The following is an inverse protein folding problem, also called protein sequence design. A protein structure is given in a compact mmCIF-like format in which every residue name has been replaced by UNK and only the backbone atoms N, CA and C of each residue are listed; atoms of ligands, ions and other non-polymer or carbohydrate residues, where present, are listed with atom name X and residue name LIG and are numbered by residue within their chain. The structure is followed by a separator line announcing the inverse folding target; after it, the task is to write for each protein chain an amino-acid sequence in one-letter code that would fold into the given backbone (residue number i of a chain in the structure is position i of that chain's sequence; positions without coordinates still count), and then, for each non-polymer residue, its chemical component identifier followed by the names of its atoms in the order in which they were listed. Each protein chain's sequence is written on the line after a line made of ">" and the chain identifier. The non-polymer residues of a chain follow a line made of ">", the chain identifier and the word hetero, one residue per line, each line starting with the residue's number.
data_IF_077480643477
#
_entry.id   IF_077480643477
#
_cell.length_a   1.000
_cell.length_b   1.000
_cell.length_c   1.000
_cell.angle_alpha   90.00
_cell.angle_beta   90.00
_cell.angle_gamma   90.00
#
_symmetry.space_group_name_H-M   'P 1'
#
loop_
_entity.id
_entity.type
_entity.pdbx_description
1 polymer ?
#
# COMPACT_ATOMS: atom_id res chain seq x y z
N UNK A 1 29.70 0.70 8.41
CA UNK A 1 28.88 -0.42 7.90
C UNK A 1 27.64 -0.27 7.46
N UNK A 2 27.09 -0.05 8.33
CA UNK A 2 25.35 0.67 7.83
C UNK A 2 25.05 2.13 7.08
N UNK A 3 26.21 2.88 6.78
CA UNK A 3 25.98 4.19 6.03
C UNK A 3 26.08 3.50 4.37
N UNK A 4 26.59 2.30 3.78
CA UNK A 4 27.16 1.97 2.53
C UNK A 4 25.63 1.62 2.43
N UNK A 5 24.72 0.51 3.14
CA UNK A 5 23.44 0.18 2.89
C UNK A 5 22.39 1.01 2.53
N UNK A 6 22.62 2.00 3.78
CA UNK A 6 21.55 3.10 3.70
C UNK A 6 21.55 4.18 2.18
N UNK A 7 23.19 4.10 2.06
CA UNK A 7 22.89 4.91 0.12
C UNK A 7 22.51 4.04 -0.98
N UNK A 8 22.86 2.75 -0.73
CA UNK A 8 22.46 1.78 -1.37
C UNK A 8 20.70 1.54 -1.96
N UNK A 9 20.02 1.61 -0.18
CA UNK A 9 18.71 1.89 -0.17
C UNK A 9 17.88 2.59 -1.13
N UNK A 10 18.62 4.21 -0.73
CA UNK A 10 17.81 5.12 -0.87
C UNK A 10 18.46 5.45 -2.62
N UNK A 11 19.36 5.19 -3.46
CA UNK A 11 19.49 5.13 -4.62
C UNK A 11 18.71 4.11 -5.25
N UNK A 12 18.31 3.27 -4.96
CA UNK A 12 16.87 2.30 -5.16
C UNK A 12 15.59 2.94 -5.10
N UNK A 13 15.41 3.41 -4.03
CA UNK A 13 14.25 4.09 -3.85
C UNK A 13 14.01 4.87 -4.80
N UNK A 14 14.72 5.98 -4.98
CA UNK A 14 15.13 7.02 -6.52
C UNK A 14 14.50 6.51 -7.66
N UNK A 15 15.43 5.91 -7.98
CA UNK A 15 14.99 5.28 -9.23
C UNK A 15 13.30 4.68 -9.13
N UNK A 16 12.95 3.98 -8.35
CA UNK A 16 11.25 3.61 -8.56
C UNK A 16 10.54 5.04 -8.50
N UNK A 17 10.76 5.85 -7.44
CA UNK A 17 9.96 7.05 -7.63
C UNK A 17 10.53 7.79 -8.77
N UNK A 18 11.47 8.28 -9.61
CA UNK A 18 11.57 8.45 -10.76
C UNK A 18 10.81 7.30 -11.85
N UNK A 19 10.42 6.05 -12.29
CA UNK A 19 9.92 5.21 -12.65
C UNK A 19 8.65 5.69 -12.77
N UNK A 20 7.63 5.96 -11.27
CA UNK A 20 6.95 5.98 -11.05
C UNK A 20 5.91 7.28 -11.39
N UNK A 21 7.04 7.91 -10.98
CA UNK A 21 6.28 9.55 -11.00
C UNK A 21 6.66 10.26 -12.54
N UNK A 22 7.66 9.74 -13.44
CA UNK A 22 7.38 10.27 -15.11
C UNK A 22 6.19 9.21 -15.52
N UNK A 23 5.79 8.06 -15.16
CA UNK A 23 4.25 7.41 -15.52
C UNK A 23 3.36 8.06 -15.21
N UNK A 24 3.30 8.35 -14.37
CA UNK A 24 1.98 9.52 -13.65
C UNK A 24 1.67 10.35 -13.97
N UNK A 25 3.25 11.25 -14.14
CA UNK A 25 2.63 13.06 -15.07
C UNK A 25 2.17 12.69 -16.15
N UNK A 26 1.86 12.20 -17.15
CA UNK A 26 1.33 12.69 -18.55
C UNK A 26 0.19 11.93 -18.40
N UNK A 27 -0.34 10.52 -17.50
CA UNK A 27 -1.37 10.13 -17.58
C UNK A 27 -3.25 10.68 -16.58
N UNK A 28 -1.91 11.64 -15.90
CA UNK A 28 -2.91 12.21 -14.50
C UNK A 28 -4.58 12.11 -15.19
N UNK A 29 -4.93 12.66 -16.34
CA UNK A 29 -6.16 13.22 -16.64
C UNK A 29 -7.58 11.82 -17.36
N UNK A 30 -6.35 10.69 -17.46
CA UNK A 30 -7.07 9.34 -18.02
C UNK A 30 -7.87 8.42 -16.91
N UNK A 31 -6.52 9.06 -15.77
CA UNK A 31 -6.45 7.72 -14.93
C UNK A 31 -7.59 8.34 -13.82
N UNK A 32 -8.24 9.41 -14.02
CA UNK A 32 -9.00 9.96 -12.60
C UNK A 32 -10.13 9.66 -13.12
N UNK A 33 -11.15 9.04 -14.67
CA UNK A 33 -11.92 8.00 -14.91
C UNK A 33 -12.04 7.12 -14.53
N UNK A 34 -10.89 6.23 -15.03
CA UNK A 34 -10.46 4.62 -14.63
C UNK A 34 -10.03 4.62 -12.97
N UNK A 35 -9.76 5.34 -12.46
CA UNK A 35 -9.99 5.50 -10.90
C UNK A 35 -11.38 5.47 -10.36
N UNK A 36 -12.29 6.15 -10.99
CA UNK A 36 -13.39 6.18 -10.45
C UNK A 36 -14.48 4.95 -10.70
N UNK A 37 -14.40 4.03 -11.71
CA UNK A 37 -14.92 2.48 -12.10
C UNK A 37 -14.28 1.27 -11.20
N UNK A 38 -12.79 1.53 -10.86
CA UNK A 38 -11.72 0.90 -10.02
C UNK A 38 -12.20 1.00 -8.74
N UNK A 39 -12.46 2.05 -8.15
CA UNK A 39 -13.55 2.37 -7.06
C UNK A 39 -14.36 2.40 -6.69
N UNK A 40 -15.13 1.97 -7.60
CA UNK A 40 -16.67 1.25 -7.74
C UNK A 40 -16.73 -0.22 -7.48
N UNK A 41 -16.12 -1.23 -8.24
CA UNK A 41 -15.71 -2.29 -8.27
C UNK A 41 -14.86 -2.71 -6.67
N UNK A 42 -13.74 -1.71 -6.62
CA UNK A 42 -13.17 -2.26 -5.09
C UNK A 42 -14.16 -1.90 -4.11
N UNK A 43 -14.71 -0.52 -4.01
CA UNK A 43 -15.74 -1.11 -2.62
C UNK A 43 -16.62 -1.91 -2.58
N UNK A 44 -16.85 -2.47 -3.91
CA UNK A 44 -18.47 -3.93 -4.08
C UNK A 44 -17.20 -4.80 -3.52
N UNK A 45 -15.89 -4.72 -4.42
CA UNK A 45 -15.09 -6.62 -3.73
C UNK A 45 -14.40 -6.28 -2.20
N UNK A 46 -14.41 -4.98 -1.69
CA UNK A 46 -13.63 -4.55 -0.30
C UNK A 46 -14.70 -4.78 0.52
N UNK A 47 -16.06 -4.56 0.32
CA UNK A 47 -17.38 -5.29 1.27
C UNK A 47 -17.31 -6.60 1.07
N UNK A 48 -17.45 -7.49 0.09
CA UNK A 48 -17.27 -9.23 0.20
C UNK A 48 -15.88 -9.57 1.19
N UNK A 49 -14.66 -8.53 0.89
CA UNK A 49 -13.39 -9.41 1.17
C UNK A 49 -13.71 -9.03 2.83
N UNK A 50 -14.07 -7.38 3.92
CA UNK A 50 -13.81 -7.12 4.67
C UNK A 50 -15.06 -8.23 5.25
N UNK A 51 -15.84 -8.85 5.10
CA UNK A 51 -17.00 -9.92 5.41
C UNK A 51 -16.06 -10.87 5.50
N UNK A 52 -15.58 -11.33 4.64
CA UNK A 52 -14.62 -12.64 4.55
C UNK A 52 -13.29 -12.54 5.99
N UNK A 53 -12.79 -11.39 5.74
CA UNK A 53 -11.67 -10.97 7.12
C UNK A 53 -12.20 -10.72 8.45
N UNK A 54 -13.68 -10.37 8.55
CA UNK A 54 -14.17 -10.44 9.37
C UNK A 54 -14.71 -11.98 10.36
N UNK A 55 -15.33 -12.76 8.93
CA UNK A 55 -15.31 -14.10 9.83
C UNK A 55 -13.99 -15.17 10.08
N UNK A 56 -13.12 -14.50 9.31
CA UNK A 56 -11.98 -15.49 9.58
C UNK A 56 -11.47 -14.96 10.43
N UNK A 57 -11.27 -13.29 11.25
CA UNK A 57 -11.09 -12.60 12.71
C UNK A 57 -11.70 -13.53 13.70
N UNK A 58 -12.68 -13.82 13.75
CA UNK A 58 -13.36 -14.73 14.60
C UNK A 58 -13.19 -16.07 14.80
N UNK A 59 -13.12 -16.99 13.70
CA UNK A 59 -12.32 -18.23 13.41
C UNK A 59 -10.58 -18.09 14.01
N UNK A 60 -9.82 -17.63 13.70
CA UNK A 60 -8.33 -16.87 13.58
C UNK A 60 -8.05 -15.58 14.14
N UNK A 61 -7.63 -15.09 15.33
CA UNK A 61 -7.63 -14.32 16.12
C UNK A 61 -6.17 -13.60 15.48
N UNK A 62 -5.08 -14.97 15.47
CA UNK A 62 -3.23 -14.66 14.84
C UNK A 62 -3.36 -14.17 13.71
N UNK A 63 -4.11 -14.34 12.60
CA UNK A 63 -4.23 -14.18 11.26
C UNK A 63 -4.34 -12.67 11.37
N UNK A 64 -5.62 -12.15 11.58
CA UNK A 64 -6.13 -11.00 12.35
C UNK A 64 -5.03 -9.97 12.77
N UNK A 65 -4.35 -10.70 14.10
CA UNK A 65 -3.07 -9.40 14.46
C UNK A 65 -2.24 -9.46 13.76
N UNK A 66 -1.91 -10.28 12.67
CA UNK A 66 -0.85 -9.67 11.55
C UNK A 66 -1.15 -9.02 10.59
N UNK A 67 -2.04 -9.18 10.36
CA UNK A 67 -3.16 -7.89 9.37
C UNK A 67 -3.13 -6.45 9.93
N UNK A 68 -3.61 -6.16 11.09
CA UNK A 68 -3.39 -5.17 11.51
C UNK A 68 -2.33 -4.87 12.25
N UNK A 69 -1.22 -5.61 12.54
CA UNK A 69 -0.22 -5.60 13.37
C UNK A 69 1.00 -4.68 11.87
N UNK A 70 0.63 -5.47 10.37
CA UNK A 70 1.50 -5.18 8.91
C UNK A 70 1.02 -3.96 8.65
N UNK A 71 -0.79 -3.52 8.46
CA UNK A 71 -1.10 -2.18 8.47
C UNK A 71 -0.57 -0.84 9.25
N UNK A 72 -0.56 -1.27 10.88
CA UNK A 72 0.29 -0.55 11.88
C UNK A 72 1.87 -0.20 11.68
N UNK A 73 2.54 -1.50 10.93
CA UNK A 73 4.01 -1.41 11.32
C UNK A 73 4.45 -0.38 9.84
N UNK A 74 3.75 -0.51 8.55
CA UNK A 74 3.81 0.32 7.45
C UNK A 74 3.39 1.43 7.63
N UNK A 75 2.08 2.34 8.32
CA UNK A 75 1.97 3.41 8.86
C UNK A 75 2.72 4.00 9.73
N UNK A 76 3.40 3.34 10.43
CA UNK A 76 4.28 3.76 11.80
C UNK A 76 5.81 3.73 11.02
N UNK A 77 6.17 2.93 9.90
CA UNK A 77 7.32 3.56 9.01
C UNK A 77 7.08 4.58 8.20
N UNK A 78 6.10 4.92 7.79
CA UNK A 78 5.90 5.95 7.12
C UNK A 78 5.94 7.21 7.99
N UNK A 79 5.04 7.28 9.10
CA UNK A 79 5.30 8.34 10.05
C UNK A 79 6.73 8.65 10.56
N UNK A 80 7.54 7.49 10.75
CA UNK A 80 8.76 7.08 11.49
C UNK A 80 9.77 8.33 10.39
N UNK A 81 9.41 8.65 9.63
CA UNK A 81 10.03 9.46 8.89
C UNK A 81 9.80 11.12 8.50
N UNK A 82 9.38 11.52 9.34
CA UNK A 82 8.97 13.47 10.00
C UNK A 82 9.45 13.56 11.39
#
# INVERSE_FOLDING_TARGET
>A
MLEQTEGTVQKLAGRVQDAVGGLTGDTGTQVEGKARQVAGKVQETYGEALNQVRESAVANPLATLAIVGGIGFVLGAIWSKR
#
